data_IF_587913692847
#
_entry.id   IF_587913692847
#
_cell.length_a   1.000
_cell.length_b   1.000
_cell.length_c   1.000
_cell.angle_alpha   90.00
_cell.angle_beta   90.00
_cell.angle_gamma   90.00
#
_symmetry.space_group_name_H-M   'P 1'
#
loop_
_entity.id
_entity.type
_entity.pdbx_description
1 polymer ?
#
# COMPACT_ATOMS: atom_id res chain seq x y z
N UNK A 1 1.94 3.97 12.07
CA UNK A 1 1.23 3.59 12.74
C UNK A 1 1.69 2.47 12.68
N UNK A 2 1.06 1.27 13.71
CA UNK A 2 1.72 0.01 13.19
C UNK A 2 1.36 -0.98 11.98
N UNK A 3 1.90 -1.47 11.34
CA UNK A 3 1.29 -2.24 10.21
C UNK A 3 0.12 -2.66 10.32
N UNK A 4 -0.68 -2.99 11.33
CA UNK A 4 -1.86 -3.23 11.50
C UNK A 4 -3.34 -2.16 10.97
N UNK A 5 -2.68 -0.83 11.12
CA UNK A 5 -3.14 -0.12 9.94
C UNK A 5 -2.61 0.52 8.81
N UNK A 6 -2.04 -0.05 8.00
CA UNK A 6 -1.44 0.19 6.80
C UNK A 6 -1.98 -0.46 5.71
N UNK A 7 -2.15 -0.47 4.68
CA UNK A 7 -3.31 -1.45 3.51
C UNK A 7 -2.68 -0.88 2.22
N UNK A 8 -2.70 -1.55 1.70
CA UNK A 8 -1.85 -1.55 0.05
C UNK A 8 -3.15 -1.80 -1.26
N UNK A 9 -3.23 -0.24 -1.75
CA UNK A 9 -3.91 -0.09 -2.57
C UNK A 9 -2.92 -1.00 -3.82
N UNK A 10 -3.55 -1.68 -4.49
CA UNK A 10 -2.89 -2.55 -5.78
C UNK A 10 -3.55 -1.84 -7.14
N UNK A 11 -2.69 -2.15 -8.22
CA UNK A 11 -3.30 -1.76 -9.18
C UNK A 11 -4.61 -2.93 -9.86
N UNK A 12 -4.96 -4.00 -9.83
CA UNK A 12 -6.13 -4.83 -9.65
C UNK A 12 -7.44 -4.52 -9.18
N UNK A 13 -7.29 -3.48 -8.17
CA UNK A 13 -8.41 -3.14 -7.39
C UNK A 13 -8.58 -3.91 -5.56
N UNK A 14 -7.39 -4.50 -5.54
CA UNK A 14 -7.68 -4.36 -4.58
C UNK A 14 -6.99 -3.98 -2.82
N UNK A 15 -7.95 -3.77 -2.05
CA UNK A 15 -7.01 -3.20 -0.82
C UNK A 15 -6.44 -4.40 0.22
N UNK A 16 -5.16 -4.59 0.31
CA UNK A 16 -4.83 -5.77 1.04
C UNK A 16 -4.01 -5.28 2.15
N UNK A 17 -4.17 -6.27 3.53
CA UNK A 17 -3.67 -5.92 4.74
C UNK A 17 -1.98 -5.97 4.24
N UNK A 18 -1.29 -4.85 5.16
CA UNK A 18 -0.05 -4.82 5.31
C UNK A 18 0.41 -5.75 6.17
N UNK A 19 -0.24 -6.11 6.58
CA UNK A 19 -0.17 -7.86 7.76
C UNK A 19 0.15 -8.39 7.15
N UNK A 20 -0.98 -9.09 6.25
CA UNK A 20 -0.85 -10.48 5.61
C UNK A 20 -1.33 -10.19 4.00
N UNK A 21 -0.71 -10.41 2.81
CA UNK A 21 -1.20 -10.11 1.35
C UNK A 21 -2.04 -10.82 1.39
N UNK A 22 -2.78 -12.10 2.02
CA UNK A 22 -3.73 -12.54 2.03
C UNK A 22 -5.07 -12.63 1.74
N UNK A 23 -5.05 -10.44 2.84
CA UNK A 23 -6.59 -10.51 3.85
C UNK A 23 -7.01 -9.28 2.50
N UNK A 24 -7.99 -9.31 2.32
CA UNK A 24 -8.34 -7.97 1.65
C UNK A 24 -9.48 -7.50 2.56
N UNK A 25 -9.27 -6.41 1.81
CA UNK A 25 -10.89 -5.37 2.46
C UNK A 25 -12.09 -5.90 1.41
N UNK A 26 -13.02 -6.26 2.31
CA UNK A 26 -14.37 -7.12 1.54
C UNK A 26 -15.77 -6.74 2.25
N UNK A 27 -16.80 -6.69 1.18
CA UNK A 27 -18.19 -6.60 1.65
C UNK A 27 -18.30 -7.80 1.88
N UNK A 28 -19.20 -7.97 3.97
CA UNK A 28 -19.53 -8.89 4.17
C UNK A 28 -20.80 -9.85 3.69
N UNK A 29 -19.96 -10.94 2.56
CA UNK A 29 -20.78 -11.55 1.73
C UNK A 29 -20.66 -10.67 0.46
N UNK A 30 -20.67 -11.75 -0.54
CA UNK A 30 -20.94 -11.43 -1.88
C UNK A 30 -22.27 -10.35 -2.10
N UNK A 31 -22.29 -8.98 -1.69
CA UNK A 31 -23.33 -7.96 -1.68
C UNK A 31 -22.67 -7.22 -2.29
N UNK A 32 -23.20 -5.99 -2.62
CA UNK A 32 -23.47 -4.48 -2.94
C UNK A 32 -24.36 -3.75 -2.08
N UNK A 33 -25.37 -4.47 -1.23
CA UNK A 33 -26.31 -3.67 -0.59
C UNK A 33 -26.13 -2.52 0.37
N UNK A 34 -27.26 -1.51 0.73
CA UNK A 34 -26.89 -0.54 1.20
C UNK A 34 -26.79 -1.19 3.02
N UNK A 35 -25.67 -0.52 3.48
CA UNK A 35 -25.48 -1.26 4.72
C UNK A 35 -24.68 -2.16 4.76
N UNK A 36 -24.23 -3.09 3.44
CA UNK A 36 -23.44 -4.00 3.91
C UNK A 36 -22.09 -3.95 4.53
N UNK A 37 -21.66 -4.20 5.55
CA UNK A 37 -20.70 -4.11 6.31
C UNK A 37 -19.21 -4.30 5.94
N UNK A 38 -17.84 -3.35 5.78
CA UNK A 38 -17.17 -3.61 5.62
C UNK A 38 -16.16 -4.53 6.24
N UNK A 39 -15.84 -5.72 5.97
CA UNK A 39 -14.63 -6.69 6.97
C UNK A 39 -13.20 -7.21 5.74
N UNK A 40 -12.29 -7.91 6.58
CA UNK A 40 -10.96 -8.11 6.35
C UNK A 40 -11.40 -9.49 6.24
N UNK A 41 -11.30 -10.24 4.50
CA UNK A 41 -11.36 -11.78 4.44
C UNK A 41 -10.42 -12.20 3.77
N UNK A 42 -10.30 -13.66 3.33
CA UNK A 42 -9.25 -14.29 2.28
C UNK A 42 -9.73 -13.61 0.79
N UNK A 43 -8.24 -12.82 0.48
CA UNK A 43 -8.19 -12.28 -0.82
C UNK A 43 -8.87 -13.82 -1.86
N UNK A 44 -9.32 -13.43 -2.79
CA UNK A 44 -10.13 -14.48 -3.89
C UNK A 44 -9.41 -13.77 -5.07
N UNK A 45 -8.94 -14.69 -5.79
CA UNK A 45 -8.34 -14.46 -7.52
C UNK A 45 -9.52 -13.93 -8.54
N UNK A 46 -9.77 -12.83 -9.08
CA UNK A 46 -10.17 -12.70 -9.95
C UNK A 46 -12.11 -12.37 -9.19
N UNK A 47 -12.20 -12.21 -7.79
CA UNK A 47 -13.64 -11.78 -7.66
C UNK A 47 -13.40 -10.12 -7.17
N UNK A 48 -14.50 -9.80 -7.84
CA UNK A 48 -15.26 -8.30 -8.25
C UNK A 48 -15.81 -7.66 -6.96
N UNK A 49 -16.22 -8.38 -6.03
CA UNK A 49 -16.73 -8.06 -5.12
C UNK A 49 -15.67 -7.78 -3.75
N UNK A 50 -14.42 -7.99 -4.71
CA UNK A 50 -13.35 -7.28 -3.30
C UNK A 50 -12.67 -6.28 -4.10
N UNK A 51 -12.80 -5.60 -5.34
CA UNK A 51 -12.13 -5.23 -6.23
C UNK A 51 -12.95 -3.44 -5.84
N UNK A 52 -12.54 -2.68 -5.67
CA UNK A 52 -12.84 -1.52 -5.40
C UNK A 52 -11.72 0.07 -6.32
N UNK A 53 -12.23 0.66 -6.18
CA UNK A 53 -12.11 2.12 -7.54
C UNK A 53 -11.82 3.01 -6.65
N UNK A 54 -10.52 3.76 -5.85
CA UNK A 54 -10.34 5.08 -5.44
C UNK A 54 -10.25 5.97 -6.40
N UNK A 55 -11.50 7.34 -6.25
CA UNK A 55 -11.44 8.23 -6.87
C UNK A 55 -10.65 9.43 -6.81
N UNK A 56 -10.82 10.26 -7.55
CA UNK A 56 -10.25 11.49 -7.30
C UNK A 56 -11.24 12.28 -6.08
N UNK A 57 -12.23 12.27 -5.70
CA UNK A 57 -13.29 13.02 -4.90
C UNK A 57 -12.56 12.17 -3.64
N UNK A 58 -11.82 11.01 -3.48
CA UNK A 58 -11.36 10.75 -2.17
C UNK A 58 -12.53 9.40 -2.00
N UNK A 59 -13.71 9.40 -2.37
CA UNK A 59 -14.46 7.76 -1.88
C UNK A 59 -13.84 6.95 -2.30
N UNK A 60 -13.95 5.74 -1.86
CA UNK A 60 -14.08 4.19 -2.33
C UNK A 60 -15.00 3.74 -2.81
N UNK A 61 -14.85 3.22 -4.00
CA UNK A 61 -16.12 2.60 -4.55
C UNK A 61 -16.38 0.90 -4.84
N UNK A 62 -17.31 0.10 -4.94
CA UNK A 62 -17.07 -0.94 -5.74
C UNK A 62 -17.12 -0.91 -7.06
N UNK A 63 -15.94 -1.88 -7.48
CA UNK A 63 -15.94 -2.04 -9.30
C UNK A 63 -17.45 -2.27 -9.92
N UNK A 64 -18.20 -3.43 -9.02
CA UNK A 64 -19.37 -3.90 -9.50
C UNK A 64 -20.56 -3.09 -9.21
N UNK A 65 -20.20 -1.55 -8.57
CA UNK A 65 -21.75 -0.65 -8.63
C UNK A 65 -20.84 0.88 -7.62
N UNK A 66 -20.41 1.11 -8.97
CA UNK A 66 -20.16 3.02 -9.00
C UNK A 66 -20.91 3.75 -8.08
N UNK A 67 -22.08 3.67 -7.79
CA UNK A 67 -23.01 4.38 -6.91
C UNK A 67 -22.83 4.11 -5.54
N UNK A 68 -22.13 3.56 -4.89
CA UNK A 68 -22.48 3.09 -3.78
C UNK A 68 -20.31 3.59 -3.35
N UNK A 69 -20.55 3.88 -1.86
CA UNK A 69 -19.21 4.83 -1.37
C UNK A 69 -18.78 3.51 -0.06
N UNK A 70 -17.85 3.03 0.39
CA UNK A 70 -17.17 2.77 1.57
C UNK A 70 -17.46 4.31 2.62
N UNK A 71 -18.44 3.98 3.34
CA UNK A 71 -18.71 4.95 4.19
C UNK A 71 -18.26 4.73 5.85
N UNK A 72 -18.63 5.60 6.70
CA UNK A 72 -18.64 5.63 8.12
C UNK A 72 -19.87 5.83 8.74
N UNK A 73 -20.11 4.44 9.39
CA UNK A 73 -21.38 4.22 9.84
C UNK A 73 -21.70 5.17 10.74
N UNK A 74 -23.36 6.05 10.76
CA UNK A 74 -23.48 7.04 11.95
C UNK A 74 -22.22 8.13 12.61
N UNK A 75 -22.20 9.25 12.76
CA UNK A 75 -21.43 10.57 13.40
C UNK A 75 -20.84 9.31 14.66
N UNK A 76 -21.30 8.23 15.17
CA UNK A 76 -20.42 7.81 16.23
C UNK A 76 -19.29 6.73 15.83
N UNK A 77 -18.97 6.71 14.46
CA UNK A 77 -18.00 6.06 14.08
C UNK A 77 -17.66 4.70 14.15
N UNK A 78 -18.83 3.67 14.52
CA UNK A 78 -19.23 2.31 14.98
C UNK A 78 -19.43 1.53 13.94
N UNK A 79 -18.51 1.72 12.76
CA UNK A 79 -18.05 0.78 11.81
C UNK A 79 -18.25 1.51 10.61
N UNK A 80 -17.73 0.54 9.25
CA UNK A 80 -17.85 0.89 8.30
C UNK A 80 -18.38 0.01 7.28
N UNK A 81 -19.33 0.58 6.47
CA UNK A 81 -20.48 -0.17 5.18
C UNK A 81 -20.44 1.02 4.12
N UNK A 82 -21.45 -0.31 3.34
CA UNK A 82 -21.09 -0.10 1.69
C UNK A 82 -22.84 1.14 1.89
N UNK A 83 -22.48 2.59 1.44
CA UNK A 83 -23.70 3.59 1.73
C UNK A 83 -23.63 4.48 0.26
N UNK A 84 -25.07 4.96 -0.07
CA UNK A 84 -25.02 6.11 -1.23
C UNK A 84 -23.84 7.19 -0.69
N UNK A 85 -23.58 7.06 -2.72
CA UNK A 85 -22.70 8.66 -2.84
C UNK A 85 -23.31 9.54 -2.50
N UNK A 86 -23.16 10.86 -1.19
CA UNK A 86 -24.53 11.61 -1.21
C UNK A 86 -23.11 12.91 -1.45
N UNK A 87 -21.75 13.13 -1.15
CA UNK A 87 -20.53 14.11 -1.65
C UNK A 87 -20.50 14.69 0.26
N UNK A 88 -21.14 13.98 0.88
CA UNK A 88 -20.04 13.99 2.61
C UNK A 88 -19.18 13.41 2.70
N UNK A 89 -18.75 14.42 3.88
CA UNK A 89 -17.21 13.71 3.85
C UNK A 89 -16.85 12.50 4.76
N UNK A 90 -17.91 11.77 5.56
CA UNK A 90 -18.17 10.78 6.18
C UNK A 90 -17.95 9.52 4.63
N UNK A 91 -17.99 9.45 3.76
CA UNK A 91 -17.59 8.43 2.80
C UNK A 91 -16.36 9.08 1.82
N UNK A 92 -15.53 10.19 2.51
CA UNK A 92 -14.30 10.41 1.73
C UNK A 92 -12.63 9.88 2.57
N UNK A 93 -12.31 9.43 2.05
CA UNK A 93 -11.03 8.76 2.52
C UNK A 93 -9.61 9.47 2.38
N UNK A 94 -8.93 9.46 2.88
CA UNK A 94 -7.25 10.00 2.20
C UNK A 94 -6.16 9.22 2.40
N UNK A 95 -6.36 8.74 1.39
CA UNK A 95 -4.91 7.21 1.14
C UNK A 95 -3.61 8.49 1.95
N UNK A 96 -3.10 8.35 2.99
CA UNK A 96 -1.87 9.14 3.78
C UNK A 96 -0.44 8.26 3.37
N UNK A 97 0.07 8.76 2.21
CA UNK A 97 1.18 7.51 2.06
C UNK A 97 1.84 7.37 3.31
N UNK A 98 2.34 6.00 4.05
CA UNK A 98 3.03 5.63 5.30
C UNK A 98 4.35 4.69 4.80
N UNK A 99 5.43 5.74 4.31
CA UNK A 99 6.73 5.13 3.45
C UNK A 99 7.11 4.44 5.02
N UNK A 100 7.14 3.28 5.18
CA UNK A 100 8.31 2.80 5.67
C UNK A 100 9.48 2.62 5.58
N UNK A 101 10.51 3.26 5.00
CA UNK A 101 11.84 3.22 4.77
C UNK A 101 12.68 2.50 6.42
N UNK A 102 13.41 1.97 5.49
CA UNK A 102 13.98 0.74 6.25
C UNK A 102 15.75 0.83 5.76
N UNK A 103 15.98 0.59 6.73
CA UNK A 103 18.14 0.27 6.59
C UNK A 103 18.30 -1.10 6.66
N UNK A 104 18.49 -1.51 5.51
CA UNK A 104 19.34 -2.80 5.64
C UNK A 104 20.67 -2.62 5.97
N UNK A 105 21.30 -3.32 7.30
CA UNK A 105 22.30 -3.43 7.71
C UNK A 105 22.82 -4.67 7.47
N UNK A 106 24.68 -5.10 7.18
CA UNK A 106 25.14 -6.46 6.97
C UNK A 106 25.28 -7.19 8.38
N UNK A 107 24.54 -7.97 8.79
CA UNK A 107 25.19 -8.91 10.63
C UNK A 107 26.54 -9.05 10.15
N UNK A 108 27.08 -9.26 9.58
CA UNK A 108 28.70 -9.53 9.44
C UNK A 108 29.16 -8.52 9.99
N UNK A 109 29.06 -7.32 9.76
CA UNK A 109 29.48 -5.84 9.76
C UNK A 109 28.41 -4.95 10.14
N UNK A 110 27.99 -4.74 11.39
CA UNK A 110 26.89 -3.99 11.68
C UNK A 110 26.66 -1.94 11.72
N UNK A 111 28.23 -1.70 11.53
CA UNK A 111 27.98 -0.74 11.12
C UNK A 111 28.15 -0.04 9.65
N UNK A 112 27.80 -1.66 8.52
CA UNK A 112 27.74 -1.43 7.01
C UNK A 112 26.36 -1.23 7.15
N UNK A 113 26.18 -0.64 5.97
CA UNK A 113 24.40 -0.49 5.07
C UNK A 113 24.81 -0.52 3.93
N UNK A 114 23.07 -1.24 3.13
CA UNK A 114 23.28 -1.05 2.12
C UNK A 114 22.98 0.08 1.19
N UNK A 115 23.97 0.64 0.45
CA UNK A 115 23.92 1.98 0.26
C UNK A 115 24.43 2.51 -1.38
N UNK A 116 23.16 3.37 -2.03
CA UNK A 116 23.52 3.62 -3.59
C UNK A 116 24.86 4.12 -3.02
N UNK A 117 25.73 3.88 -4.35
CA UNK A 117 27.06 4.48 -4.47
C UNK A 117 27.13 5.80 -4.75
N UNK A 118 27.55 6.59 -4.19
CA UNK A 118 27.23 8.58 -4.39
C UNK A 118 26.30 9.01 -4.24
N UNK A 119 24.98 8.32 -4.18
CA UNK A 119 23.48 9.04 -4.47
C UNK A 119 22.68 9.22 -5.58
N UNK A 120 23.63 7.91 -6.88
CA UNK A 120 23.49 8.22 -8.01
C UNK A 120 22.47 7.20 -8.69
N UNK A 121 21.49 8.01 -9.00
CA UNK A 121 19.89 7.59 -9.21
C UNK A 121 20.32 6.71 -10.75
N UNK A 122 21.07 6.97 -11.47
CA UNK A 122 21.39 6.64 -12.77
C UNK A 122 21.60 5.28 -13.13
N UNK A 123 20.86 4.50 -14.01
CA UNK A 123 20.63 3.27 -14.34
C UNK A 123 21.81 2.66 -14.75
N UNK A 124 21.74 1.30 -13.87
CA UNK A 124 23.54 0.54 -13.82
C UNK A 124 24.80 0.66 -13.22
N UNK A 125 24.40 2.19 -11.99
CA UNK A 125 25.14 2.48 -9.91
C UNK A 125 24.90 1.22 -9.79
N UNK A 126 25.30 1.15 -8.55
CA UNK A 126 26.12 -0.04 -7.69
C UNK A 126 25.59 -0.11 -6.76
N UNK A 127 24.80 -0.87 -5.71
CA UNK A 127 24.40 -1.08 -4.36
C UNK A 127 25.74 -1.40 -3.91
N UNK A 128 26.39 -0.64 -2.86
CA UNK A 128 27.87 -1.36 -2.36
C UNK A 128 27.49 -1.36 -0.48
N UNK A 129 28.42 -2.11 0.39
CA UNK A 129 28.54 -1.62 1.64
C UNK A 129 29.16 -0.37 1.57
N UNK A 130 28.55 0.30 2.64
CA UNK A 130 28.99 1.93 3.07
C UNK A 130 29.16 2.34 4.26
N UNK A 131 29.91 3.26 5.37
CA UNK A 131 29.29 3.39 6.71
C UNK A 131 27.76 4.03 6.73
N UNK A 132 27.38 3.14 8.03
CA UNK A 132 26.41 3.50 8.01
C UNK A 132 26.66 5.26 8.96
N UNK A 133 25.50 6.29 7.53
CA UNK A 133 25.00 7.82 7.72
C UNK A 133 24.03 8.77 7.89
N UNK A 134 23.07 7.25 7.80
CA UNK A 134 21.50 7.77 8.00
C UNK A 134 21.32 8.48 6.34
N UNK A 135 21.81 8.71 5.54
CA UNK A 135 21.75 9.46 4.31
C UNK A 135 20.87 9.03 3.93
N UNK A 136 20.00 9.66 2.35
CA UNK A 136 19.39 8.75 1.55
C UNK A 136 19.29 7.58 1.02
N UNK A 137 20.48 8.52 0.63
CA UNK A 137 21.56 7.05 -0.08
C UNK A 137 21.33 5.48 1.06
N UNK A 138 20.80 5.20 1.72
CA UNK A 138 20.89 3.98 2.89
C UNK A 138 19.59 4.05 3.25
N UNK A 139 18.31 4.18 2.69
CA UNK A 139 16.97 4.08 2.94
C UNK A 139 16.36 3.73 1.88
N UNK A 140 15.90 2.81 1.92
CA UNK A 140 14.72 1.81 1.06
C UNK A 140 13.47 1.57 1.73
N UNK A 141 12.70 1.39 0.35
CA UNK A 141 11.11 0.92 0.29
C UNK A 141 11.14 -0.22 0.45
N UNK A 142 11.16 -0.86 0.78
CA UNK A 142 10.54 -2.60 0.33
C UNK A 142 9.01 -2.18 0.25
N UNK A 143 8.66 -2.08 -1.12
CA UNK A 143 7.01 -2.90 -1.46
C UNK A 143 6.72 -3.94 -1.64
N UNK A 144 5.49 -3.87 -1.91
CA UNK A 144 4.45 -5.58 -1.46
C UNK A 144 4.56 -6.23 -2.76
N UNK A 145 4.91 -5.98 -3.46
CA UNK A 145 5.79 -6.42 -5.34
C UNK A 145 7.34 -7.02 -4.67
N UNK A 146 7.29 -6.86 -3.60
CA UNK A 146 9.15 -7.24 -3.25
C UNK A 146 10.19 -6.56 -4.08
N UNK A 147 9.92 -5.32 -4.76
CA UNK A 147 11.13 -4.52 -4.97
C UNK A 147 11.82 -3.56 -3.75
N UNK A 148 13.17 -3.31 -4.05
CA UNK A 148 13.48 -2.54 -3.15
C UNK A 148 13.68 -1.11 -3.76
N UNK A 149 12.50 0.01 -3.42
CA UNK A 149 13.07 0.88 -4.42
C UNK A 149 13.86 2.39 -2.66
N UNK A 150 14.48 2.77 -4.05
CA UNK A 150 15.64 3.91 -3.36
C UNK A 150 14.46 5.54 -2.92
N UNK A 151 14.91 5.69 -1.62
CA UNK A 151 14.02 6.51 -1.35
C UNK A 151 14.93 8.02 -1.96
N UNK A 152 16.07 7.92 -3.21
CA UNK A 152 16.26 9.15 -3.55
C UNK A 152 15.12 9.21 -4.97
N UNK A 153 14.62 7.92 -5.34
CA UNK A 153 13.88 8.14 -6.61
C UNK A 153 13.26 6.49 -6.33
N UNK A 154 11.96 6.71 -6.28
CA UNK A 154 10.71 5.47 -5.78
C UNK A 154 10.74 4.59 -7.36
N UNK A 155 11.09 5.48 -8.31
CA UNK A 155 10.71 5.02 -9.61
C UNK A 155 11.88 3.88 -10.01
N UNK A 156 13.00 3.94 -9.08
CA UNK A 156 14.34 3.56 -9.34
C UNK A 156 14.40 2.00 -8.02
N UNK A 157 14.45 0.36 -8.71
CA UNK A 157 14.38 -0.40 -7.80
C UNK A 157 15.95 -1.33 -8.17
N UNK A 158 15.98 -1.96 -7.31
CA UNK A 158 17.64 -2.77 -7.17
C UNK A 158 17.12 -3.80 -8.00
N UNK A 159 17.76 -3.95 -8.72
CA UNK A 159 17.87 -4.92 -9.85
C UNK A 159 19.25 -6.07 -10.24
N UNK A 160 19.07 -7.07 -9.90
CA UNK A 160 20.08 -8.18 -10.03
C UNK A 160 20.25 -8.30 -11.50
N UNK A 161 21.28 -7.54 -11.84
CA UNK A 161 21.63 -7.09 -12.93
C UNK A 161 21.64 -8.54 -14.06
N UNK A 162 20.44 -9.33 -14.27
CA UNK A 162 19.92 -10.28 -15.42
C UNK A 162 20.00 -9.62 -16.79
N UNK A 163 20.30 -10.89 -18.12
CA UNK A 163 20.80 -10.02 -19.32
C UNK A 163 19.56 -9.21 -19.89
N UNK A 164 20.03 -8.34 -20.75
CA UNK A 164 19.17 -7.18 -22.38
C UNK A 164 17.87 -8.36 -22.81
#
# INVERSE_FOLDING_TARGET
GTPAQHWLIDSEGYIRSALDLNKCVDPRGPSTELGTQIQIWDCVDNYQYQQWSYQSDGTIRPVLDNEKCIDIKNADFQGIHLWECNGTNDKKWRAVPVVSLVELRSEEFPTKCFDLSSANTANGNVIHLWECNGTPAQHWLIDSEGYIRSALDLNKCVDPRGPS
#
